data_IF_377996645367
#
_entry.id   IF_377996645367
#
_cell.length_a   1.000
_cell.length_b   1.000
_cell.length_c   1.000
_cell.angle_alpha   90.00
_cell.angle_beta   90.00
_cell.angle_gamma   90.00
#
_symmetry.space_group_name_H-M   'P 1'
#
loop_
_entity.id
_entity.type
_entity.pdbx_description
1 polymer ?
#
# COMPACT_ATOMS: atom_id res chain seq x y z
N UNK A 1 20.84 -25.81 -31.53
CA UNK A 1 19.66 -25.51 -31.21
C UNK A 1 19.62 -24.61 -30.41
N UNK A 2 18.92 -23.22 -30.02
CA UNK A 2 19.52 -22.28 -29.24
C UNK A 2 18.15 -22.43 -28.41
N UNK A 3 18.14 -22.58 -27.29
CA UNK A 3 16.92 -22.71 -25.98
C UNK A 3 16.02 -21.39 -26.22
N UNK A 4 14.85 -21.94 -26.51
CA UNK A 4 13.88 -20.72 -26.22
C UNK A 4 13.91 -20.01 -25.35
N UNK A 5 14.74 -18.90 -25.22
CA UNK A 5 14.69 -17.90 -23.79
C UNK A 5 12.82 -17.98 -23.73
N UNK A 6 12.22 -18.27 -22.59
CA UNK A 6 10.88 -17.96 -22.48
C UNK A 6 10.97 -16.96 -21.81
N UNK A 7 10.48 -15.63 -22.73
CA UNK A 7 10.15 -14.49 -22.49
C UNK A 7 9.34 -14.14 -21.17
N UNK A 8 9.71 -13.10 -20.26
CA UNK A 8 9.03 -12.28 -19.17
C UNK A 8 7.95 -12.60 -19.60
N UNK A 9 6.72 -13.12 -18.38
CA UNK A 9 5.28 -12.70 -19.52
C UNK A 9 4.61 -11.63 -18.52
N UNK A 10 3.11 -11.10 -19.36
CA UNK A 10 3.04 -9.76 -18.79
C UNK A 10 1.13 -10.41 -17.93
N UNK A 11 1.27 -10.22 -17.04
CA UNK A 11 0.30 -10.72 -16.60
C UNK A 11 -1.20 -9.61 -16.18
N UNK A 12 -1.99 -9.67 -16.48
CA UNK A 12 -2.90 -8.66 -16.24
C UNK A 12 -4.34 -9.60 -15.50
N UNK A 13 -4.39 -8.64 -13.75
CA UNK A 13 -4.66 -9.14 -13.14
C UNK A 13 -6.47 -7.89 -12.62
N UNK A 14 -7.40 -8.26 -12.27
CA UNK A 14 -8.25 -7.18 -11.53
C UNK A 14 -8.29 -7.17 -9.93
N UNK A 15 -7.99 -5.92 -9.66
CA UNK A 15 -8.23 -5.72 -8.13
C UNK A 15 -9.08 -4.85 -7.58
N UNK A 16 -9.58 -5.28 -6.31
CA UNK A 16 -10.17 -4.82 -5.51
C UNK A 16 -10.01 -3.73 -4.95
N UNK A 17 -10.63 -2.52 -4.70
CA UNK A 17 -10.23 -1.65 -3.44
C UNK A 17 -9.96 -1.95 -2.32
N UNK A 18 -10.47 -3.24 -1.17
CA UNK A 18 -10.41 -3.24 -0.41
C UNK A 18 -8.97 -4.36 0.34
N UNK A 19 -9.29 -4.91 -0.44
CA UNK A 19 -7.75 -6.08 -0.62
C UNK A 19 -6.71 -5.48 -1.35
N UNK A 20 -6.99 -4.54 -2.25
CA UNK A 20 -5.82 -3.68 -2.56
C UNK A 20 -4.86 -2.63 -1.50
N UNK A 21 -5.71 -2.07 -0.54
CA UNK A 21 -5.35 -1.64 0.34
C UNK A 21 -4.60 -2.43 1.58
N UNK A 22 -5.11 -3.64 1.71
CA UNK A 22 -4.71 -4.38 2.91
C UNK A 22 -3.56 -4.80 2.57
N UNK A 23 -2.98 -5.80 1.00
CA UNK A 23 -2.00 -6.52 1.03
C UNK A 23 -1.16 -6.10 -0.61
N UNK A 24 -1.64 -4.92 -0.81
CA UNK A 24 -0.73 -4.24 -1.76
C UNK A 24 -0.22 -2.92 -1.29
N UNK A 25 -0.83 -2.10 -1.34
CA UNK A 25 -0.68 -0.51 -0.77
C UNK A 25 0.21 -0.70 1.00
N UNK A 26 -0.35 -1.80 1.82
CA UNK A 26 0.25 -2.13 2.91
C UNK A 26 0.95 -3.26 2.84
N UNK A 27 1.07 -3.89 3.78
CA UNK A 27 1.90 -5.15 3.50
C UNK A 27 1.41 -6.09 4.33
N UNK A 28 1.88 -7.49 4.33
CA UNK A 28 1.57 -8.53 5.13
C UNK A 28 2.65 -8.51 5.58
N UNK A 29 2.58 -8.90 7.15
CA UNK A 29 3.51 -9.09 8.31
C UNK A 29 4.10 -10.93 8.64
N UNK A 30 5.50 -11.13 7.86
CA UNK A 30 5.42 -12.62 7.69
C UNK A 30 5.89 -13.09 8.69
N UNK A 31 6.73 -12.16 10.14
CA UNK A 31 6.65 -12.56 11.05
C UNK A 31 5.78 -12.80 11.82
N UNK A 32 4.98 -12.28 11.60
CA UNK A 32 3.26 -12.26 12.28
C UNK A 32 2.35 -13.40 11.84
N UNK A 33 2.69 -13.91 10.62
CA UNK A 33 2.13 -14.99 9.90
C UNK A 33 2.65 -16.63 10.92
N UNK A 34 3.88 -16.47 11.12
CA UNK A 34 4.62 -17.10 11.27
C UNK A 34 4.32 -17.46 12.80
N UNK A 35 4.90 -16.81 13.65
CA UNK A 35 4.21 -16.26 15.06
C UNK A 35 2.83 -16.99 15.50
N UNK A 36 1.73 -17.05 14.56
CA UNK A 36 0.26 -17.43 14.85
C UNK A 36 0.17 -18.71 14.13
N UNK A 37 1.34 -19.25 13.82
CA UNK A 37 1.25 -20.52 13.21
C UNK A 37 0.99 -21.17 11.58
N UNK A 38 -0.01 -19.71 11.29
CA UNK A 38 -0.40 -19.99 9.60
C UNK A 38 0.28 -19.74 8.62
N UNK A 39 1.54 -20.37 8.73
CA UNK A 39 2.66 -20.49 7.82
C UNK A 39 3.50 -21.58 8.37
N UNK A 40 4.29 -22.84 7.81
CA UNK A 40 5.50 -23.35 8.44
C UNK A 40 6.52 -23.08 7.97
N UNK A 41 7.91 -23.59 8.92
CA UNK A 41 8.73 -23.29 8.56
C UNK A 41 9.63 -22.99 7.20
N UNK A 42 9.17 -23.98 6.73
CA UNK A 42 9.59 -23.88 4.92
C UNK A 42 9.12 -22.69 4.29
N UNK A 43 7.77 -21.83 4.27
CA UNK A 43 6.94 -21.17 3.76
C UNK A 43 7.99 -19.67 4.40
N UNK A 44 8.41 -19.95 6.07
CA UNK A 44 8.70 -18.33 6.56
C UNK A 44 10.15 -18.43 6.29
N UNK A 45 11.04 -19.10 5.91
CA UNK A 45 12.36 -19.49 4.66
C UNK A 45 12.18 -18.67 3.62
N UNK A 46 11.52 -19.40 2.79
CA UNK A 46 11.55 -19.15 1.64
C UNK A 46 10.70 -17.27 1.10
N UNK A 47 9.73 -17.25 2.44
CA UNK A 47 9.53 -15.68 2.21
C UNK A 47 10.52 -15.01 2.43
N UNK A 48 11.08 -15.10 3.89
CA UNK A 48 12.20 -14.19 4.36
C UNK A 48 13.70 -14.36 3.41
N UNK A 49 13.85 -14.84 2.36
CA UNK A 49 14.88 -15.25 1.51
C UNK A 49 14.32 -14.24 0.21
N UNK A 50 12.82 -13.96 -0.21
CA UNK A 50 12.03 -13.02 -1.00
C UNK A 50 12.33 -11.55 -0.29
N UNK A 51 11.93 -11.50 1.14
CA UNK A 51 11.17 -10.51 1.96
C UNK A 51 12.38 -9.77 3.73
N UNK A 52 13.62 -9.75 3.16
CA UNK A 52 14.61 -9.73 4.58
C UNK A 52 13.91 -8.30 5.42
N UNK A 53 12.82 -7.77 5.11
CA UNK A 53 12.42 -6.58 6.06
C UNK A 53 11.12 -7.38 6.52
N UNK A 54 10.70 -8.77 6.31
CA UNK A 54 9.46 -9.49 6.60
C UNK A 54 8.10 -8.60 5.93
N UNK A 55 8.25 -8.02 4.89
CA UNK A 55 6.79 -7.59 4.04
C UNK A 55 6.67 -7.81 3.16
N UNK A 56 5.82 -8.89 3.15
CA UNK A 56 5.27 -9.20 2.02
C UNK A 56 3.78 -8.18 1.31
N UNK A 57 3.92 -7.69 -0.29
CA UNK A 57 2.85 -7.34 -0.75
C UNK A 57 2.40 -8.80 -1.50
N UNK A 58 1.13 -8.88 -1.48
CA UNK A 58 0.33 -10.28 -2.39
C UNK A 58 -0.93 -9.78 -2.89
N UNK A 59 -0.73 -10.73 -3.84
CA UNK A 59 -2.54 -11.08 -4.34
C UNK A 59 -2.75 -12.74 -3.83
N UNK A 60 -3.80 -12.76 -4.28
CA UNK A 60 -4.44 -14.54 -4.74
C UNK A 60 -5.85 -14.52 -5.66
N UNK A 61 -5.69 -15.64 -5.58
CA UNK A 61 -6.73 -16.45 -6.51
C UNK A 61 -7.62 -17.41 -5.68
N UNK A 62 -8.90 -17.33 -6.05
CA UNK A 62 -9.56 -18.65 -5.59
C UNK A 62 -9.79 -19.79 -6.51
N UNK A 63 -9.86 -20.94 -5.82
CA UNK A 63 -9.84 -22.54 -6.39
C UNK A 63 -10.74 -22.56 -7.51
N UNK A 64 -11.09 -21.66 -8.27
CA UNK A 64 -11.88 -21.56 -9.44
C UNK A 64 -10.72 -21.11 -11.11
N UNK A 65 -11.30 -20.65 -12.26
CA UNK A 65 -10.76 -20.57 -13.75
C UNK A 65 -9.62 -20.14 -13.49
N UNK A 66 -9.12 -18.81 -12.35
CA UNK A 66 -8.07 -17.86 -12.50
C UNK A 66 -6.75 -18.91 -11.58
N UNK A 67 -7.03 -20.28 -10.94
CA UNK A 67 -5.99 -20.74 -10.68
C UNK A 67 -4.83 -21.13 -11.82
N UNK A 68 -5.94 -21.10 -13.23
CA UNK A 68 -5.03 -21.84 -14.55
C UNK A 68 -3.43 -20.83 -14.63
N UNK A 69 -4.21 -19.31 -14.52
CA UNK A 69 -3.15 -18.26 -14.41
C UNK A 69 -2.03 -18.58 -13.40
N UNK A 70 -2.36 -18.73 -12.35
CA UNK A 70 -1.61 -18.74 -11.41
C UNK A 70 -0.26 -20.32 -11.65
N UNK A 71 -0.40 -20.74 -12.18
CA UNK A 71 0.04 -21.65 -12.94
C UNK A 71 0.85 -21.41 -13.66
N UNK A 72 0.31 -20.91 -14.32
CA UNK A 72 1.36 -20.10 -15.88
C UNK A 72 2.48 -18.96 -15.29
N UNK A 73 2.23 -18.02 -14.36
CA UNK A 73 3.02 -17.45 -13.38
C UNK A 73 4.28 -17.82 -12.92
N UNK A 74 5.29 -17.55 -13.32
CA UNK A 74 7.17 -18.13 -13.39
C UNK A 74 7.16 -16.48 -12.57
N UNK A 75 8.38 -16.44 -11.57
CA UNK A 75 9.67 -15.75 -10.88
C UNK A 75 9.24 -14.44 -12.41
N UNK A 76 9.73 -13.44 -12.04
CA UNK A 76 10.11 -12.12 -12.61
C UNK A 76 9.17 -12.08 -13.73
N UNK A 77 7.91 -12.36 -13.82
CA UNK A 77 7.00 -11.86 -14.70
C UNK A 77 6.68 -10.88 -14.38
N UNK A 78 6.04 -9.65 -15.23
CA UNK A 78 5.44 -8.82 -14.93
C UNK A 78 3.93 -8.61 -14.62
N UNK A 79 3.76 -8.14 -13.30
CA UNK A 79 2.09 -8.16 -13.42
C UNK A 79 1.57 -6.76 -13.29
N UNK A 80 0.49 -6.50 -14.01
CA UNK A 80 -0.36 -5.20 -13.99
C UNK A 80 -1.69 -5.51 -13.39
N UNK A 81 -2.02 -4.35 -12.50
CA UNK A 81 -3.34 -5.03 -11.91
C UNK A 81 -3.98 -3.45 -12.56
N UNK A 82 -5.33 -4.00 -13.40
CA UNK A 82 -6.38 -3.38 -14.10
C UNK A 82 -7.44 -3.10 -12.38
N UNK A 83 -7.75 -1.76 -12.01
CA UNK A 83 -8.56 -1.11 -11.04
C UNK A 83 -9.66 0.26 -11.88
N UNK A 84 -10.63 0.39 -11.56
CA UNK A 84 -11.16 1.45 -12.30
C UNK A 84 -11.06 2.56 -13.59
N UNK A 85 -10.84 1.71 -14.29
CA UNK A 85 -10.24 2.28 -15.71
C UNK A 85 -8.92 2.82 -15.47
N UNK A 86 -7.98 2.08 -14.61
CA UNK A 86 -6.40 2.62 -14.56
C UNK A 86 -5.95 1.40 -14.11
N UNK A 87 -4.32 1.46 -14.73
CA UNK A 87 -3.53 0.46 -14.46
C UNK A 87 -3.10 1.13 -12.95
N UNK A 88 -3.18 0.24 -11.47
CA UNK A 88 -2.99 1.27 -10.07
C UNK A 88 -1.63 0.57 -9.74
N UNK A 89 -1.11 -0.89 -10.14
CA UNK A 89 -0.10 -1.43 -9.58
C UNK A 89 0.78 -2.09 -11.05
N UNK A 90 2.06 -1.68 -10.80
CA UNK A 90 2.71 -3.04 -11.59
C UNK A 90 4.10 -3.64 -10.51
N UNK A 91 4.33 -4.85 -10.64
CA UNK A 91 5.06 -5.63 -9.97
C UNK A 91 5.26 -6.62 -10.45
N UNK A 92 6.74 -7.26 -10.04
CA UNK A 92 7.24 -8.50 -10.63
C UNK A 92 7.20 -9.49 -9.12
N UNK A 93 6.34 -10.95 -10.15
CA UNK A 93 5.97 -11.85 -9.25
C UNK A 93 7.42 -12.77 -8.71
N UNK A 94 7.47 -12.92 -7.39
CA UNK A 94 8.65 -13.30 -6.30
C UNK A 94 8.09 -14.39 -6.33
N UNK A 95 7.26 -14.97 -5.67
CA UNK A 95 6.84 -16.35 -5.03
C UNK A 95 5.40 -16.34 -4.68
N UNK A 96 5.14 -17.98 -4.80
CA UNK A 96 3.83 -18.26 -4.68
C UNK A 96 3.74 -19.46 -3.76
N UNK A 97 2.61 -19.53 -3.07
CA UNK A 97 2.31 -20.48 -1.98
C UNK A 97 0.69 -20.81 -2.16
N UNK A 98 0.04 -22.04 -1.62
CA UNK A 98 -1.14 -21.81 -1.73
C UNK A 98 -1.57 -22.34 -0.33
N UNK A 99 -2.74 -21.20 0.42
CA UNK A 99 -2.83 -21.57 1.75
C UNK A 99 -4.35 -20.54 1.97
N UNK A 100 -5.08 -21.33 2.39
CA UNK A 100 -6.09 -20.86 2.70
C UNK A 100 -6.69 -20.41 3.84
N UNK A 101 -6.07 -20.56 4.93
CA UNK A 101 -6.09 -19.65 6.22
C UNK A 101 -5.01 -18.26 6.46
N UNK A 102 -3.92 -18.21 5.60
CA UNK A 102 -3.62 -17.06 5.39
C UNK A 102 -4.86 -16.28 4.51
N UNK A 103 -4.96 -16.80 3.75
CA UNK A 103 -6.07 -16.05 2.45
C UNK A 103 -7.07 -15.38 3.44
N UNK A 104 -7.62 -16.57 4.65
CA UNK A 104 -8.81 -15.78 5.27
C UNK A 104 -8.18 -14.69 5.85
N UNK A 105 -6.80 -14.67 6.67
CA UNK A 105 -6.38 -13.96 7.99
C UNK A 105 -6.21 -12.13 7.16
N UNK A 106 -5.76 -12.33 5.97
CA UNK A 106 -4.90 -10.90 5.29
C UNK A 106 -6.29 -10.45 4.01
N UNK A 107 -7.28 -11.25 3.78
CA UNK A 107 -8.64 -10.58 3.40
C UNK A 107 -9.94 -10.72 3.58
N UNK A 108 -10.24 -12.10 4.00
CA UNK A 108 -11.61 -12.49 4.64
C UNK A 108 -11.88 -14.10 4.51
N UNK A 109 -12.69 -13.93 5.50
CA UNK A 109 -13.03 -15.32 6.03
C UNK A 109 -14.03 -15.54 4.87
N UNK A 110 -14.28 -17.02 3.90
CA UNK A 110 -14.93 -17.45 3.04
C UNK A 110 -15.33 -18.95 2.56
N UNK A 111 -15.62 -19.15 1.98
CA UNK A 111 -16.17 -20.56 1.45
C UNK A 111 -15.46 -20.70 0.22
N UNK A 112 -15.13 -19.76 -0.59
CA UNK A 112 -14.12 -19.52 -1.89
C UNK A 112 -13.08 -18.57 -1.71
N UNK A 113 -11.92 -18.92 -0.62
CA UNK A 113 -10.54 -18.13 -0.05
C UNK A 113 -10.17 -17.76 -1.22
N UNK A 114 -9.10 -16.90 -1.94
CA UNK A 114 -8.04 -16.57 -2.39
C UNK A 114 -6.84 -17.23 -2.22
N UNK A 115 -6.75 -18.51 -2.34
CA UNK A 115 -5.65 -19.57 -1.54
C UNK A 115 -4.84 -19.11 -2.07
N UNK A 116 -5.10 -19.07 -3.47
CA UNK A 116 -3.64 -19.64 -4.62
C UNK A 116 -3.19 -18.21 -4.33
N UNK A 117 -1.89 -17.94 -3.79
CA UNK A 117 -1.29 -16.67 -3.20
C UNK A 117 -0.03 -16.27 -3.83
N UNK A 118 0.06 -15.27 -4.87
CA UNK A 118 1.62 -14.88 -4.95
C UNK A 118 1.84 -13.51 -4.78
N UNK A 119 3.16 -13.35 -4.62
CA UNK A 119 4.06 -12.11 -3.73
C UNK A 119 4.37 -11.44 -5.02
N UNK A 120 4.61 -10.04 -4.67
CA UNK A 120 5.45 -9.07 -5.60
C UNK A 120 6.48 -8.58 -4.88
N UNK A 121 7.59 -8.16 -6.16
CA UNK A 121 8.91 -7.64 -5.51
C UNK A 121 9.04 -6.38 -6.68
N UNK A 122 9.51 -5.07 -6.34
CA UNK A 122 9.23 -4.36 -7.08
C UNK A 122 8.36 -3.28 -7.40
N UNK A 123 7.21 -3.30 -6.22
CA UNK A 123 6.02 -2.79 -6.58
C UNK A 123 5.97 -1.34 -6.68
N UNK A 124 5.66 -0.96 -7.99
CA UNK A 124 4.84 0.68 -8.24
C UNK A 124 2.90 0.73 -8.12
N UNK A 125 3.16 1.90 -7.89
CA UNK A 125 1.45 2.09 -7.55
C UNK A 125 1.28 3.42 -8.45
N UNK A 126 1.62 2.97 -10.07
CA UNK A 126 1.02 4.63 -11.01
C UNK A 126 -0.57 4.34 -11.21
N UNK A 127 -0.36 5.65 -11.33
CA UNK A 127 -2.35 6.30 -11.73
C UNK A 127 -2.32 6.26 -13.15
N UNK A 128 -2.09 5.12 -14.00
CA UNK A 128 -1.93 4.86 -15.69
C UNK A 128 -2.98 5.00 -15.92
N UNK A 129 -4.28 5.55 -17.01
CA UNK A 129 -5.42 5.26 -17.78
C UNK A 129 -5.40 4.05 -18.28
N UNK A 130 -6.30 3.36 -18.08
CA UNK A 130 -6.04 1.59 -19.20
C UNK A 130 -6.21 1.68 -20.20
N UNK A 131 -6.73 3.19 -20.62
CA UNK A 131 -6.79 2.88 -22.27
C UNK A 131 -5.27 2.95 -22.67
N UNK A 132 -4.13 4.00 -22.17
CA UNK A 132 -2.85 3.88 -22.96
C UNK A 132 -2.37 2.63 -22.77
N UNK A 133 -2.58 1.94 -21.94
CA UNK A 133 -1.82 0.23 -21.53
C UNK A 133 -2.97 -1.04 -22.35
N UNK A 134 -4.16 -1.02 -22.44
CA UNK A 134 -4.91 -1.72 -22.93
C UNK A 134 -5.11 -1.59 -24.40
N UNK A 135 -5.33 -0.48 -24.73
CA UNK A 135 -5.74 -0.43 -26.06
C UNK A 135 -4.97 0.45 -26.78
N UNK A 136 -3.97 1.31 -26.08
CA UNK A 136 -2.71 1.87 -26.95
C UNK A 136 -1.32 0.83 -27.19
N UNK A 137 -0.63 0.01 -26.32
CA UNK A 137 -0.03 -0.74 -26.55
C UNK A 137 -0.21 -2.35 -26.58
N UNK A 138 -1.67 -2.61 -25.84
CA UNK A 138 -2.35 -4.01 -26.11
C UNK A 138 -3.20 -3.72 -27.14
N UNK A 139 -3.35 -3.33 -27.81
CA UNK A 139 -4.52 -3.45 -29.70
C UNK A 139 -5.74 -4.19 -28.50
N UNK A 140 -6.30 -4.17 -27.28
CA UNK A 140 -7.45 -4.19 -26.94
C UNK A 140 -8.58 -3.26 -27.39
N UNK A 141 -9.43 -3.65 -27.78
CA UNK A 141 -11.09 -3.00 -27.96
C UNK A 141 -11.76 -1.96 -26.94
N UNK A 142 -11.18 -2.38 -26.12
CA UNK A 142 -11.81 -2.26 -24.59
C UNK A 142 -10.97 -1.27 -23.51
N UNK A 143 -10.92 -0.54 -22.68
CA UNK A 143 -10.41 0.58 -21.35
C UNK A 143 -10.18 -0.81 -19.93
N UNK A 144 -10.94 -1.91 -20.16
CA UNK A 144 -11.03 -3.14 -19.14
C UNK A 144 -11.31 -4.23 -19.41
N UNK A 145 -10.57 -5.08 -18.39
CA UNK A 145 -10.46 -6.67 -18.65
C UNK A 145 -11.11 -6.85 -17.17
N UNK A 146 -11.22 -8.19 -17.66
CA UNK A 146 -12.17 -9.62 -16.39
C UNK A 146 -11.07 -10.61 -16.38
N UNK A 147 -11.10 -10.44 -15.01
CA UNK A 147 -10.73 -12.18 -14.14
C UNK A 147 -9.37 -12.20 -14.38
N UNK A 148 -8.32 -12.60 -14.70
CA UNK A 148 -6.48 -12.85 -14.56
C UNK A 148 -6.30 -13.57 -15.68
N UNK A 149 -5.45 -12.85 -16.57
CA UNK A 149 -4.86 -13.57 -18.26
C UNK A 149 -3.25 -12.98 -18.19
N UNK A 150 -3.01 -14.31 -18.38
CA UNK A 150 -1.75 -13.85 -19.00
C UNK A 150 -1.55 -13.05 -20.42
N UNK A 151 -1.56 -12.07 -20.80
CA UNK A 151 -0.82 -10.86 -22.29
C UNK A 151 -0.74 -12.74 -23.48
N UNK A 152 -1.86 -12.16 -24.57
CA UNK A 152 -1.81 -12.86 -25.88
C UNK A 152 -0.35 -13.25 -26.13
N UNK A 153 0.59 -13.73 -26.53
CA UNK A 153 1.11 -14.57 -26.96
C UNK A 153 1.86 -13.34 -28.41
N UNK A 154 1.17 -13.12 -29.36
CA UNK A 154 0.91 -12.24 -30.02
C UNK A 154 1.27 -10.85 -29.78
N UNK A 155 0.33 -10.61 -28.62
CA UNK A 155 0.54 -9.12 -28.16
C UNK A 155 1.69 -8.63 -27.26
N UNK A 156 2.27 -9.92 -26.39
CA UNK A 156 3.70 -9.45 -26.05
C UNK A 156 4.94 -9.82 -27.09
N UNK A 157 4.63 -10.11 -28.27
CA UNK A 157 5.93 -10.12 -29.10
C UNK A 157 5.39 -8.62 -29.61
N UNK A 158 4.77 -7.93 -30.08
CA UNK A 158 4.51 -6.82 -30.17
C UNK A 158 5.23 -5.76 -29.47
N UNK A 159 4.88 -5.91 -28.09
CA UNK A 159 5.62 -5.20 -27.04
C UNK A 159 7.07 -5.34 -26.69
N UNK A 160 7.65 -6.60 -26.99
CA UNK A 160 8.87 -6.86 -27.20
C UNK A 160 9.43 -5.80 -28.73
N UNK A 161 8.64 -6.38 -29.86
CA UNK A 161 9.13 -5.77 -31.01
C UNK A 161 9.57 -4.04 -30.91
N UNK A 162 8.16 -3.74 -29.94
CA UNK A 162 8.46 -2.12 -29.79
C UNK A 162 9.14 -1.62 -28.62
N UNK A 163 9.83 -2.34 -27.74
CA UNK A 163 10.55 -1.59 -26.70
C UNK A 163 12.05 -2.80 -26.36
N UNK A 164 11.90 -3.82 -26.72
CA UNK A 164 12.88 -4.94 -26.43
C UNK A 164 13.01 -5.81 -25.66
N UNK A 165 12.40 -5.47 -24.58
CA UNK A 165 11.98 -6.40 -23.14
C UNK A 165 11.01 -5.76 -22.62
N UNK A 166 10.18 -6.08 -21.67
CA UNK A 166 8.95 -6.60 -21.18
C UNK A 166 9.51 -5.04 -19.88
N UNK A 167 11.16 -5.10 -19.63
CA UNK A 167 11.46 -4.36 -18.60
C UNK A 167 11.11 -2.77 -18.89
N UNK A 168 11.63 -2.42 -20.14
CA UNK A 168 11.84 -1.07 -20.79
C UNK A 168 10.53 -0.67 -21.21
N UNK A 169 9.43 -1.91 -21.49
CA UNK A 169 8.16 -1.43 -21.90
C UNK A 169 7.51 -1.23 -20.29
N UNK A 170 7.42 -1.68 -19.50
CA UNK A 170 7.23 -1.34 -18.14
C UNK A 170 7.36 0.32 -17.84
N UNK A 171 9.23 0.42 -17.52
CA UNK A 171 9.27 1.93 -17.37
C UNK A 171 8.92 2.81 -18.39
N UNK A 172 8.78 2.86 -19.72
CA UNK A 172 8.17 3.51 -20.56
C UNK A 172 6.58 3.71 -19.77
N UNK A 173 6.04 2.94 -19.57
CA UNK A 173 4.64 3.05 -19.45
C UNK A 173 4.29 3.53 -18.22
N UNK A 174 5.32 4.07 -17.30
CA UNK A 174 5.44 4.50 -16.13
C UNK A 174 5.28 5.77 -15.70
N UNK A 175 6.23 5.95 -16.78
CA UNK A 175 6.88 7.26 -16.99
C UNK A 175 6.19 8.47 -17.23
N UNK A 176 6.25 9.32 -15.49
CA UNK A 176 4.95 10.57 -16.02
C UNK A 176 3.73 10.00 -14.90
N UNK A 177 3.61 9.20 -14.44
CA UNK A 177 2.53 8.43 -13.91
C UNK A 177 3.04 7.26 -12.33
N UNK A 178 4.09 7.51 -12.04
CA UNK A 178 5.01 6.79 -10.71
C UNK A 178 5.28 8.43 -10.18
N UNK A 179 4.70 8.88 -9.49
CA UNK A 179 5.50 9.50 -8.47
C UNK A 179 7.00 9.40 -8.27
N UNK A 180 8.02 10.51 -8.69
CA UNK A 180 9.54 10.03 -8.20
C UNK A 180 9.84 10.16 -6.96
N UNK A 181 8.46 10.00 -6.33
CA UNK A 181 8.76 9.29 -4.70
C UNK A 181 9.33 7.83 -4.62
N UNK A 182 10.05 7.00 -4.56
CA UNK A 182 10.57 5.97 -4.17
C UNK A 182 10.56 6.10 -2.87
N UNK A 183 9.66 6.06 -2.11
CA UNK A 183 9.27 5.54 -0.29
C UNK A 183 10.33 5.10 -0.12
N UNK A 184 12.00 5.44 0.31
CA UNK A 184 12.97 4.01 0.89
C UNK A 184 11.83 3.96 2.52
N UNK A 185 12.02 3.03 2.80
CA UNK A 185 11.80 2.30 4.30
C UNK A 185 12.09 3.00 5.78
N UNK A 186 13.35 4.37 5.33
CA UNK A 186 13.62 5.40 5.80
C UNK A 186 13.32 6.79 5.39
N UNK A 187 11.92 6.81 4.86
CA UNK A 187 11.22 8.14 4.17
C UNK A 187 10.47 8.25 5.26
N UNK A 188 10.21 9.96 5.74
CA UNK A 188 9.12 9.79 6.68
C UNK A 188 7.61 9.64 6.02
N UNK A 189 6.92 9.16 7.11
CA UNK A 189 5.08 8.98 6.48
C UNK A 189 5.14 10.28 6.65
N UNK A 190 4.04 10.93 5.62
CA UNK A 190 3.30 12.14 5.91
C UNK A 190 1.64 12.33 6.33
N UNK A 191 1.47 12.63 7.22
CA UNK A 191 0.32 12.73 7.94
C UNK A 191 -0.70 13.80 7.80
N UNK A 192 -2.04 13.82 7.49
CA UNK A 192 -2.78 14.81 7.33
C UNK A 192 -3.22 15.08 9.10
N UNK A 193 -3.85 16.12 9.47
CA UNK A 193 -4.35 16.52 10.47
C UNK A 193 -5.23 17.68 10.31
N UNK A 194 -6.66 17.91 10.32
CA UNK A 194 -7.34 18.76 10.97
C UNK A 194 -7.42 19.33 11.96
N UNK A 195 -7.17 20.40 12.00
CA UNK A 195 -7.09 21.22 13.65
C UNK A 195 -8.00 22.43 13.51
N UNK A 196 -8.72 22.11 14.70
CA UNK A 196 -9.82 23.65 15.29
C UNK A 196 -9.08 24.55 16.10
N UNK A 197 -9.81 24.81 17.23
CA UNK A 197 -9.40 25.51 18.18
C UNK A 197 -8.40 25.29 18.99
N UNK A 198 -8.17 24.27 19.09
CA UNK A 198 -7.12 23.48 19.67
C UNK A 198 -5.36 23.93 19.60
N UNK A 199 -5.45 23.96 18.06
CA UNK A 199 -3.65 24.24 17.60
C UNK A 199 -3.30 25.39 18.01
N UNK A 200 -3.34 26.52 18.39
CA UNK A 200 -2.06 27.41 18.83
C UNK A 200 -1.93 27.08 20.54
N UNK A 201 -2.38 26.16 20.85
CA UNK A 201 -2.00 25.70 22.25
C UNK A 201 -1.34 24.21 22.49
N UNK A 202 -1.38 23.12 21.31
CA UNK A 202 -0.76 22.44 20.76
C UNK A 202 0.45 22.63 20.53
N UNK A 203 0.62 23.96 19.19
CA UNK A 203 2.06 24.00 18.88
C UNK A 203 2.53 24.57 19.83
N UNK A 204 2.10 25.76 20.51
CA UNK A 204 3.14 26.22 21.59
C UNK A 204 3.60 25.33 22.65
N UNK A 205 3.05 24.25 23.02
CA UNK A 205 3.87 22.69 23.51
C UNK A 205 4.34 22.11 23.14
N UNK A 206 4.57 22.13 21.91
CA UNK A 206 5.18 21.14 20.60
C UNK A 206 4.85 19.27 20.88
N UNK A 207 3.33 19.40 20.62
CA UNK A 207 3.03 17.92 20.90
C UNK A 207 1.46 18.65 19.47
N UNK A 208 0.76 17.08 19.41
CA UNK A 208 -0.54 16.80 18.44
C UNK A 208 -1.17 15.60 19.85
N UNK A 209 -2.58 16.02 20.26
CA UNK A 209 -3.06 15.45 20.94
C UNK A 209 -4.38 14.97 20.55
N UNK A 210 -4.95 13.85 21.05
CA UNK A 210 -6.53 13.22 20.80
C UNK A 210 -6.84 12.41 21.94
N UNK A 211 -8.12 12.85 22.72
CA UNK A 211 -8.43 11.56 23.04
C UNK A 211 -9.06 10.23 22.90
N UNK A 212 -8.91 8.74 23.71
CA UNK A 212 -8.02 8.03 23.41
C UNK A 212 -10.21 7.43 23.36
N UNK A 213 -10.83 7.99 23.97
CA UNK A 213 -12.63 7.39 23.83
C UNK A 213 -13.09 8.45 23.37
N UNK A 214 -14.39 8.76 23.04
CA UNK A 214 -15.21 9.48 22.92
C UNK A 214 -16.12 9.69 24.41
N UNK A 215 -16.89 10.42 24.69
CA UNK A 215 -17.99 10.73 26.03
C UNK A 215 -18.20 9.41 25.81
N UNK A 216 -18.71 8.85 24.98
CA UNK A 216 -19.56 7.89 24.99
C UNK A 216 -19.33 6.63 24.93
N UNK A 217 -17.61 6.41 25.16
CA UNK A 217 -16.82 5.14 25.26
C UNK A 217 -16.73 4.36 23.73
N UNK A 218 -16.72 5.45 22.94
CA UNK A 218 -16.37 5.13 21.60
C UNK A 218 -15.08 5.84 20.91
N UNK A 219 -14.06 5.03 20.60
CA UNK A 219 -13.27 5.45 19.73
C UNK A 219 -13.21 5.64 18.32
N UNK A 220 -12.46 6.68 18.42
CA UNK A 220 -12.79 7.24 16.90
C UNK A 220 -11.66 6.82 16.10
N UNK A 221 -11.77 6.26 14.58
CA UNK A 221 -10.64 5.80 13.64
C UNK A 221 -9.19 6.45 13.50
N UNK A 222 -9.44 7.86 13.48
CA UNK A 222 -8.45 8.91 13.31
C UNK A 222 -7.42 9.34 14.27
N UNK A 223 -8.16 8.33 15.79
CA UNK A 223 -7.43 8.22 17.25
C UNK A 223 -6.45 6.90 17.52
N UNK A 224 -7.05 5.96 16.84
CA UNK A 224 -6.27 4.60 16.53
C UNK A 224 -4.94 4.83 15.59
N UNK A 225 -5.26 5.42 14.47
CA UNK A 225 -4.13 6.13 13.90
C UNK A 225 -2.72 6.96 14.46
N UNK A 226 -2.86 8.01 15.34
CA UNK A 226 -2.14 7.60 16.40
C UNK A 226 -1.11 6.82 16.16
N UNK A 227 -1.17 5.68 16.52
CA UNK A 227 0.02 4.62 16.72
C UNK A 227 1.02 4.26 15.93
N UNK A 228 -0.10 4.70 14.62
CA UNK A 228 1.06 4.57 13.61
C UNK A 228 2.38 5.35 13.30
N UNK A 229 2.15 6.57 13.98
CA UNK A 229 3.16 7.45 14.16
C UNK A 229 4.18 7.17 14.52
N UNK A 230 5.82 7.36 13.81
CA UNK A 230 7.10 7.22 13.53
C UNK A 230 7.56 8.50 14.27
N UNK A 231 8.99 8.51 14.81
CA UNK A 231 9.66 9.42 15.14
C UNK A 231 10.37 10.03 13.42
N UNK A 232 10.55 10.74 12.94
CA UNK A 232 10.93 11.53 11.55
C UNK A 232 9.82 11.86 10.81
N UNK A 233 8.12 11.48 10.67
CA UNK A 233 7.20 11.39 10.17
C UNK A 233 7.11 12.91 10.25
N UNK A 234 6.17 13.52 9.13
CA UNK A 234 5.69 14.51 9.02
C UNK A 234 4.49 14.93 9.11
N UNK A 235 3.73 15.82 9.89
CA UNK A 235 2.42 15.84 10.19
C UNK A 235 2.16 17.45 9.40
N UNK A 236 1.21 17.46 8.13
CA UNK A 236 0.27 18.68 7.58
C UNK A 236 -0.29 18.72 8.70
N UNK A 237 -0.86 20.61 9.33
CA UNK A 237 -1.68 20.48 9.69
C UNK A 237 -2.33 21.56 9.25
N UNK A 238 -3.73 21.31 8.73
CA UNK A 238 -4.72 22.39 8.23
C UNK A 238 -5.75 22.89 9.35
N UNK A 239 -6.15 23.79 9.06
CA UNK A 239 -6.88 24.71 9.68
C UNK A 239 -7.88 26.12 8.98
N UNK A 240 -8.61 26.17 9.15
CA UNK A 240 -9.20 27.93 8.35
C UNK A 240 -8.95 27.84 6.89
N UNK A 241 -8.90 26.56 6.23
CA UNK A 241 -8.77 26.66 4.69
C UNK A 241 -7.61 26.50 4.42
N UNK A 242 -6.95 26.31 4.77
CA UNK A 242 -4.89 26.54 4.58
C UNK A 242 -4.28 25.70 5.48
N UNK A 243 -3.34 25.29 4.70
CA UNK A 243 -2.12 24.76 5.53
C UNK A 243 -1.40 25.70 6.50
N UNK A 244 -1.02 25.14 7.48
CA UNK A 244 -0.93 26.21 8.64
C UNK A 244 0.63 26.20 9.00
N UNK A 245 0.53 24.91 9.17
CA UNK A 245 1.86 24.39 10.40
C UNK A 245 2.14 22.78 9.20
N UNK A 246 3.76 23.07 9.26
CA UNK A 246 4.45 21.16 8.76
C UNK A 246 5.17 20.95 10.65
N UNK A 247 5.06 19.66 11.36
CA UNK A 247 5.40 19.46 11.94
C UNK A 247 6.64 18.29 11.80
N UNK A 248 7.69 17.96 12.82
CA UNK A 248 8.97 16.25 12.26
C UNK A 248 7.96 15.31 14.06
N UNK A 249 7.64 14.81 13.82
CA UNK A 249 7.55 13.91 14.84
C UNK A 249 8.89 13.62 15.56
N UNK A 250 8.86 13.75 16.93
CA UNK A 250 10.19 13.41 17.87
C UNK A 250 9.80 12.07 18.65
N UNK A 251 8.72 12.15 19.20
CA UNK A 251 8.86 10.52 19.87
C UNK A 251 7.05 9.82 19.47
N UNK A 252 7.12 8.80 19.84
CA UNK A 252 5.96 8.09 19.61
C UNK A 252 4.42 8.30 20.34
N UNK A 253 3.73 8.11 20.10
CA UNK A 253 2.67 8.35 20.69
C UNK A 253 2.77 7.50 22.17
N UNK A 254 2.73 9.07 22.81
CA UNK A 254 2.23 8.03 24.76
C UNK A 254 1.01 8.28 25.38
N UNK A 255 0.49 7.02 26.01
CA UNK A 255 -0.50 8.16 26.36
C UNK A 255 0.03 8.56 27.57
N UNK A 256 -1.43 9.50 27.76
CA UNK A 256 -1.11 10.46 29.08
C UNK A 256 -2.26 11.23 29.04
N UNK A 257 -2.31 11.71 30.53
CA UNK A 257 -2.82 12.33 30.68
C UNK A 257 -3.04 14.24 30.55
N UNK A 258 -4.69 14.38 30.24
CA UNK A 258 -4.86 15.72 29.75
C UNK A 258 -3.94 16.91 30.10
N UNK A 259 -3.25 17.61 28.72
CA UNK A 259 -2.12 18.51 29.19
C UNK A 259 -2.94 19.58 30.05
N UNK A 260 -2.48 20.12 31.21
CA UNK A 260 -2.81 21.04 32.16
C UNK A 260 -2.94 22.45 31.70
N UNK A 261 -2.73 22.89 30.63
CA UNK A 261 -2.58 24.34 29.56
C UNK A 261 -4.14 23.87 29.08
N UNK A 262 -4.40 23.33 28.73
CA UNK A 262 -5.75 23.17 27.48
C UNK A 262 -6.98 23.57 28.09
N UNK A 263 -7.44 24.83 28.13
CA UNK A 263 -9.10 25.04 28.83
C UNK A 263 -10.07 23.51 28.08
N UNK A 264 -10.77 24.05 29.29
CA UNK A 264 -12.75 23.23 28.90
C UNK A 264 -12.64 21.46 29.48
N UNK A 265 -13.59 21.02 30.13
CA UNK A 265 -14.21 20.12 30.96
C UNK A 265 -13.55 19.39 31.95
N UNK A 266 -14.27 18.93 33.22
CA UNK A 266 -14.03 18.22 34.32
C UNK A 266 -13.75 16.79 33.74
N UNK A 267 -13.89 15.80 32.79
CA UNK A 267 -13.57 15.17 32.62
C UNK A 267 -11.98 14.36 32.81
N UNK A 268 -12.04 13.47 33.65
CA UNK A 268 -10.94 12.81 33.57
C UNK A 268 -10.54 11.21 32.65
N UNK A 269 -9.74 11.52 31.91
CA UNK A 269 -9.86 10.46 30.15
C UNK A 269 -8.60 10.62 30.14
N UNK A 270 -8.01 8.98 29.83
CA UNK A 270 -6.84 8.88 28.96
C UNK A 270 -6.62 9.51 27.37
N UNK A 271 -5.74 10.10 27.33
CA UNK A 271 -5.48 10.64 25.74
C UNK A 271 -4.38 10.25 25.33
N UNK A 272 -4.11 10.95 23.99
CA UNK A 272 -2.19 10.46 23.18
C UNK A 272 -1.97 11.15 22.98
N UNK A 273 -0.60 11.79 23.41
CA UNK A 273 0.18 12.81 22.97
C UNK A 273 0.94 12.02 22.10
N UNK A 274 1.45 13.02 21.30
CA UNK A 274 2.94 12.76 20.16
C UNK A 274 3.62 14.08 20.86
N UNK A 275 5.12 13.97 20.72
CA UNK A 275 5.71 14.77 20.95
C UNK A 275 6.50 15.20 19.20
N UNK A 276 5.86 17.39 18.88
CA UNK A 276 6.14 17.54 17.29
C UNK A 276 7.08 17.90 17.41
N UNK A 277 7.65 18.69 16.69
CA UNK A 277 8.69 20.50 16.48
C UNK A 277 7.78 20.82 15.58
N UNK A 278 7.34 21.53 15.97
CA UNK A 278 6.58 23.21 14.72
C UNK A 278 7.55 23.76 13.78
N UNK A 279 6.95 23.79 12.35
CA UNK A 279 7.65 24.73 11.55
C UNK A 279 6.32 25.43 11.00
N UNK A 280 6.75 26.87 11.02
CA UNK A 280 5.54 27.79 10.22
C UNK A 280 5.63 27.71 8.79
N UNK A 281 4.44 27.62 8.10
CA UNK A 281 4.71 27.73 6.57
C UNK A 281 4.18 29.63 6.42
N UNK A 282 5.78 30.08 5.41
CA UNK A 282 5.45 31.21 4.69
C UNK A 282 6.10 31.67 3.27
N UNK A 283 5.11 32.09 2.63
CA UNK A 283 3.36 31.89 2.97
C UNK A 283 2.77 30.93 3.12
N UNK A 284 1.55 30.91 4.07
CA UNK A 284 0.44 30.45 4.18
C UNK A 284 0.00 29.55 2.58
N UNK A 285 -0.17 28.30 2.73
CA UNK A 285 -0.50 27.50 1.54
C UNK A 285 -1.93 27.80 1.20
N UNK A 286 -2.98 28.54 0.80
CA UNK A 286 -4.03 28.64 0.72
C UNK A 286 -4.70 26.73 0.17
N UNK A 287 -5.18 26.23 0.15
CA UNK A 287 -5.87 24.59 -0.46
C UNK A 287 -6.91 24.94 -1.30
#
# INVERSE_FOLDING_TARGET
MVAEEEYKKIILVVGSENNFQKTIKNYVDIEDLYNRNLINDKEYQDLLENYPDAKMQCWGFQDNRTKSTWYKMNKNDLCLMYQDKKIIMTGLISYKFRNAEVAADIWEESDEPFEYIFCFKDVHLPDIPSKKVLMDEFDYSAEFIMGANPLAKSRLEKVIDKYGTVDNFREEIEKGYVDDVSYSSKDPNIWWVNQGQTMEAEKNEGILWAPIESKGGTTQYHWETMTEVKPGDIILHYANDALRFISQVKEEAVKSEKPTSMEADDWNREDRLIKTEYYKLEPTCIC
#
